data_IF_541494233039
#
_entry.id   IF_541494233039
#
_cell.length_a   1.000
_cell.length_b   1.000
_cell.length_c   1.000
_cell.angle_alpha   90.00
_cell.angle_beta   90.00
_cell.angle_gamma   90.00
#
_symmetry.space_group_name_H-M   'P 1'
#
loop_
_entity.id
_entity.type
_entity.pdbx_description
1 polymer ?
#
# COMPACT_ATOMS: atom_id res chain seq x y z
N UNK A 1 4.64 -26.64 13.89
CA UNK A 1 4.59 -25.06 14.56
C UNK A 1 4.81 -24.24 14.43
N UNK A 2 3.81 -23.06 14.26
CA UNK A 2 4.18 -21.64 13.81
C UNK A 2 5.13 -21.40 14.94
N UNK A 3 6.19 -20.47 14.88
CA UNK A 3 7.03 -19.54 16.07
C UNK A 3 6.59 -18.10 15.96
N UNK A 4 5.92 -18.26 17.21
CA UNK A 4 5.37 -16.98 17.45
C UNK A 4 6.44 -16.17 17.75
N UNK A 5 7.15 -15.17 16.97
CA UNK A 5 8.00 -14.38 17.34
C UNK A 5 7.18 -13.18 17.71
N UNK A 6 7.24 -12.79 18.99
CA UNK A 6 6.55 -11.64 19.28
C UNK A 6 7.16 -10.13 18.71
N UNK A 7 6.06 -9.60 18.68
CA UNK A 7 6.29 -8.43 18.24
C UNK A 7 7.55 -7.23 18.75
N UNK A 8 8.45 -6.82 18.08
CA UNK A 8 10.24 -6.20 18.35
C UNK A 8 8.98 -5.12 19.41
N UNK A 9 9.54 -4.28 20.54
CA UNK A 9 8.70 -3.46 21.20
C UNK A 9 9.03 -2.05 20.39
N UNK A 10 10.07 -1.79 19.71
CA UNK A 10 10.49 -0.82 18.56
C UNK A 10 9.63 -0.71 17.50
N UNK A 11 8.67 -1.79 16.84
CA UNK A 11 8.31 -1.67 15.77
C UNK A 11 6.44 -1.51 16.35
N UNK A 12 6.37 -0.33 15.94
CA UNK A 12 4.74 0.18 15.88
C UNK A 12 3.72 -0.60 15.96
N UNK A 13 2.49 -0.95 16.59
CA UNK A 13 1.59 -2.17 16.30
C UNK A 13 0.87 -1.88 14.87
N UNK A 14 0.00 -2.78 14.48
CA UNK A 14 -0.16 -3.12 13.22
C UNK A 14 -1.43 -1.86 12.66
N UNK A 15 -2.46 -1.37 13.69
CA UNK A 15 -2.76 -0.24 13.90
C UNK A 15 -2.55 0.68 13.56
N UNK A 16 -1.03 1.17 14.49
CA UNK A 16 -0.72 2.54 14.35
C UNK A 16 0.27 2.27 12.41
N UNK A 17 0.79 1.42 11.98
CA UNK A 17 1.29 1.17 10.91
C UNK A 17 -0.04 1.66 9.69
N UNK A 18 -1.10 1.19 10.26
CA UNK A 18 -2.38 1.27 8.97
C UNK A 18 -2.39 2.47 9.10
N UNK A 19 -2.60 3.43 10.17
CA UNK A 19 -3.18 4.60 10.22
C UNK A 19 -1.91 5.89 10.01
N UNK A 20 -0.60 5.29 9.33
CA UNK A 20 0.16 5.82 8.86
C UNK A 20 0.01 5.37 7.26
N UNK A 21 -0.58 4.61 7.00
CA UNK A 21 -0.22 4.14 5.59
C UNK A 21 -1.60 4.62 4.85
N UNK A 22 -2.70 4.94 5.97
CA UNK A 22 -4.09 5.81 5.67
C UNK A 22 -3.54 7.04 5.51
N UNK A 23 -2.85 7.84 6.20
CA UNK A 23 -2.37 9.16 6.27
C UNK A 23 -1.75 9.46 5.03
N UNK A 24 -0.55 8.28 4.55
CA UNK A 24 -0.01 8.64 3.17
C UNK A 24 -0.71 8.94 2.13
N UNK A 25 -1.71 8.01 2.14
CA UNK A 25 -2.31 7.74 0.96
C UNK A 25 -3.61 8.59 0.64
N UNK A 26 -3.91 8.97 1.86
CA UNK A 26 -5.30 10.05 1.92
C UNK A 26 -4.59 11.53 0.99
N UNK A 27 -3.16 11.78 1.53
CA UNK A 27 -2.18 12.72 0.77
C UNK A 27 -1.86 12.73 -0.54
N UNK A 28 -1.14 11.79 -0.96
CA UNK A 28 -0.39 11.38 -2.03
C UNK A 28 -1.21 10.41 -3.35
N UNK A 29 -2.02 9.48 -2.80
CA UNK A 29 -2.86 8.48 -3.80
C UNK A 29 -3.37 9.50 -4.98
N UNK A 30 -3.77 9.01 -6.38
CA UNK A 30 -4.40 9.59 -7.12
C UNK A 30 -5.67 9.70 -6.74
N UNK A 31 -6.49 11.40 -6.82
CA UNK A 31 -7.53 11.15 -6.75
C UNK A 31 -8.58 10.11 -7.06
N UNK A 32 -9.54 10.04 -6.18
CA UNK A 32 -11.13 8.89 -6.52
C UNK A 32 -10.51 7.36 -6.10
N UNK A 33 -9.21 7.24 -5.34
CA UNK A 33 -8.89 5.65 -4.96
C UNK A 33 -9.32 5.66 -3.35
N UNK A 34 -9.97 4.95 -2.62
CA UNK A 34 -10.41 4.49 -1.36
C UNK A 34 -9.60 3.22 -1.04
N UNK A 35 -8.69 3.62 0.30
CA UNK A 35 -7.93 2.64 0.98
C UNK A 35 -8.48 2.40 1.75
N UNK A 36 -7.86 0.84 2.10
CA UNK A 36 -8.34 0.21 3.34
C UNK A 36 -6.89 -0.31 3.94
N UNK A 37 -6.54 -0.77 5.57
CA UNK A 37 -5.58 -1.64 6.21
C UNK A 37 -6.30 -1.60 7.85
N UNK A 38 -6.32 -3.27 8.05
CA UNK A 38 -5.62 -3.78 7.43
C UNK A 38 -6.70 -4.34 6.36
N UNK A 39 -6.37 -4.74 4.84
CA UNK A 39 -6.93 -5.28 4.41
C UNK A 39 -6.34 -6.63 3.39
N UNK A 40 -7.01 -7.83 2.83
CA UNK A 40 -6.38 -8.81 2.24
C UNK A 40 -6.48 -8.30 0.54
N UNK A 41 -5.03 -8.25 0.17
CA UNK A 41 -4.49 -7.72 -1.00
C UNK A 41 -4.16 -9.29 -2.15
N UNK A 42 -5.03 -9.98 -2.02
CA UNK A 42 -4.86 -11.41 -2.74
C UNK A 42 -3.46 -11.89 -2.67
N UNK A 43 -3.06 -11.86 -1.34
CA UNK A 43 -1.43 -12.69 -1.05
C UNK A 43 -0.52 -11.43 -1.34
N UNK A 44 -0.60 -10.69 -1.61
CA UNK A 44 0.52 -9.25 -1.85
C UNK A 44 0.49 -8.38 -0.61
N UNK A 45 1.66 -7.90 -0.22
CA UNK A 45 1.34 -6.84 0.96
C UNK A 45 0.74 -5.41 0.61
N UNK A 46 0.57 -5.61 -0.44
CA UNK A 46 -0.60 -4.32 -1.00
C UNK A 46 -0.77 -4.54 -2.39
N UNK A 47 -2.11 -4.12 -3.27
CA UNK A 47 -2.89 -4.01 -4.06
C UNK A 47 -3.29 -2.71 -4.58
N UNK A 48 -3.05 -2.32 -5.45
CA UNK A 48 -3.72 -1.20 -6.21
C UNK A 48 -5.09 -1.83 -7.37
N UNK A 49 -6.29 -1.64 -7.60
CA UNK A 49 -7.10 -2.21 -8.31
C UNK A 49 -7.84 -1.70 -8.70
N UNK A 50 -8.77 -1.45 -10.05
CA UNK A 50 -9.89 -0.85 -10.38
C UNK A 50 -10.72 -1.85 -10.46
N UNK A 51 -11.73 -2.27 -10.32
CA UNK A 51 -12.49 -3.74 -10.37
C UNK A 51 -13.33 -3.39 -11.84
N UNK A 52 -13.01 -4.13 -12.98
CA UNK A 52 -14.01 -3.86 -13.92
C UNK A 52 -13.10 -3.95 -15.76
N UNK A 53 -11.63 -3.42 -15.71
CA UNK A 53 -11.45 -2.77 -16.67
C UNK A 53 -12.22 -1.74 -17.02
N UNK A 54 -11.70 -1.02 -18.16
CA UNK A 54 -10.99 -0.05 -18.85
C UNK A 54 -11.10 1.13 -18.41
N UNK A 55 -10.25 1.67 -17.55
CA UNK A 55 -9.72 3.42 -17.45
C UNK A 55 -11.11 3.74 -16.25
N UNK A 56 -10.50 3.04 -14.63
CA UNK A 56 -11.45 3.08 -13.64
C UNK A 56 -12.42 4.02 -13.55
N UNK A 57 -13.79 3.47 -13.29
CA UNK A 57 -15.34 4.40 -12.89
C UNK A 57 -14.70 4.93 -11.42
N UNK A 58 -15.46 6.31 -11.53
CA UNK A 58 -14.58 6.83 -10.10
C UNK A 58 -15.95 6.05 -9.52
N UNK A 59 -14.69 6.03 -8.10
CA UNK A 59 -15.54 5.11 -6.85
C UNK A 59 -15.62 3.91 -6.85
N UNK A 60 -14.40 2.71 -7.74
CA UNK A 60 -14.18 1.85 -8.43
C UNK A 60 -13.03 1.26 -7.78
N UNK A 61 -12.18 2.28 -7.59
CA UNK A 61 -10.46 2.19 -7.61
C UNK A 61 -10.65 1.92 -6.03
N UNK A 62 -9.38 0.92 -5.58
CA UNK A 62 -9.19 0.74 -4.21
C UNK A 62 -7.51 0.61 -4.49
N UNK A 63 -7.03 1.05 -2.89
CA UNK A 63 -6.02 0.93 -2.87
C UNK A 63 -6.04 -0.34 -1.21
N UNK A 64 -5.78 -1.52 -1.28
CA UNK A 64 -5.91 -2.54 0.07
C UNK A 64 -4.10 -2.24 0.49
N UNK A 65 -3.54 -2.49 1.62
CA UNK A 65 -2.87 -2.77 2.77
C UNK A 65 -2.82 -4.28 3.00
N UNK A 66 -2.54 -4.79 2.76
CA UNK A 66 -1.86 -6.05 4.04
C UNK A 66 -0.79 -5.70 4.94
N UNK A 67 0.16 -5.54 4.56
CA UNK A 67 1.38 -4.74 5.91
C UNK A 67 1.60 -4.20 4.83
N UNK A 68 1.44 -2.85 6.34
CA UNK A 68 1.85 -1.53 6.24
C UNK A 68 3.22 -1.30 6.61
N UNK A 69 3.82 -1.43 5.39
CA UNK A 69 5.14 -1.13 5.35
C UNK A 69 5.46 -0.03 4.65
N UNK A 70 6.55 1.13 4.47
CA UNK A 70 6.37 2.00 3.78
C UNK A 70 6.88 2.14 2.16
N UNK A 71 7.44 0.70 2.10
CA UNK A 71 7.56 0.78 0.84
C UNK A 71 6.12 0.47 -0.12
N UNK A 72 5.60 -0.33 0.79
CA UNK A 72 3.69 -0.59 0.15
C UNK A 72 3.24 -0.27 -0.18
N UNK A 73 2.64 1.05 1.13
CA UNK A 73 2.18 2.18 1.01
C UNK A 73 2.23 3.02 -0.10
N UNK A 74 3.72 3.29 0.08
CA UNK A 74 4.19 4.58 -1.17
C UNK A 74 3.85 3.56 -2.70
N UNK A 75 4.44 2.55 -3.12
CA UNK A 75 4.59 2.26 -3.94
C UNK A 75 2.56 1.88 -4.54
N UNK A 76 2.06 1.85 -3.68
CA UNK A 76 0.41 2.17 -4.25
C UNK A 76 0.18 3.63 -4.75
N UNK A 77 0.73 4.36 -3.65
CA UNK A 77 0.42 5.70 -4.15
C UNK A 77 0.58 5.86 -5.20
N UNK A 78 2.09 5.73 -5.33
CA UNK A 78 2.54 5.94 -6.86
C UNK A 78 1.78 5.44 -8.17
N UNK A 79 1.52 3.92 -8.14
CA UNK A 79 1.30 3.03 -9.10
C UNK A 79 -0.11 3.93 -9.22
N UNK A 80 -1.54 4.07 -8.14
CA UNK A 80 -2.51 4.69 -8.02
C UNK A 80 -2.11 6.01 -9.68
N UNK A 81 -1.20 6.98 -9.75
CA UNK A 81 -1.16 7.79 -10.68
C UNK A 81 -0.53 7.03 -12.34
N UNK A 82 -0.25 6.31 -12.05
CA UNK A 82 0.11 5.31 -13.48
C UNK A 82 -0.81 4.69 -13.78
N UNK A 83 -1.43 4.07 -13.32
CA UNK A 83 -3.21 3.48 -13.30
C UNK A 83 -3.66 4.29 -13.71
N UNK A 84 -4.15 5.40 -13.20
CA UNK A 84 -4.67 6.73 -13.94
C UNK A 84 -3.87 7.52 -15.28
N UNK A 85 -2.99 7.01 -15.79
CA UNK A 85 -2.31 7.57 -16.92
C UNK A 85 -1.73 8.62 -16.92
N UNK A 86 -2.12 9.58 -15.47
CA UNK A 86 -0.99 10.80 -15.12
C UNK A 86 -0.01 10.66 -14.49
N UNK A 87 1.10 9.33 -14.51
CA UNK A 87 2.23 8.94 -13.90
C UNK A 87 2.74 8.23 -15.26
N UNK A 88 4.31 8.35 -15.55
CA UNK A 88 4.88 7.08 -16.08
C UNK A 88 6.28 6.57 -15.03
N UNK A 89 6.21 6.44 -14.02
CA UNK A 89 7.14 6.08 -13.01
C UNK A 89 7.26 4.48 -13.43
N UNK A 90 7.78 4.15 -12.95
CA UNK A 90 8.07 2.68 -12.70
C UNK A 90 6.82 2.06 -11.52
N UNK A 91 6.72 0.77 -12.09
CA UNK A 91 5.62 -0.04 -11.25
C UNK A 91 6.71 -0.12 -10.00
N UNK A 92 6.06 -0.09 -8.91
CA UNK A 92 6.65 -0.20 -7.35
C UNK A 92 7.75 0.07 -7.29
N UNK A 93 8.13 1.58 -7.47
CA UNK A 93 9.30 2.72 -7.26
C UNK A 93 10.12 2.47 -5.59
N UNK A 94 9.38 1.83 -4.99
CA UNK A 94 9.99 1.93 -3.38
C UNK A 94 10.33 0.68 -3.57
N UNK A 95 10.49 -0.05 -4.10
CA UNK A 95 11.14 -1.63 -3.84
C UNK A 95 10.13 -2.93 -2.42
N UNK A 96 10.48 -3.87 -1.87
CA UNK A 96 9.50 -4.60 -1.11
C UNK A 96 9.41 -4.25 0.41
N UNK A 97 8.47 -4.70 1.32
CA UNK A 97 8.69 -4.99 2.30
C UNK A 97 9.96 -5.86 2.81
N UNK A 98 10.31 -5.36 3.84
CA UNK A 98 11.81 -6.36 4.60
C UNK A 98 13.30 -6.15 3.75
N UNK A 99 13.44 -5.51 2.56
CA UNK A 99 14.23 -5.01 1.67
C UNK A 99 15.14 -4.70 2.70
N UNK A 100 16.73 -4.84 3.32
CA UNK A 100 17.77 -4.30 3.65
C UNK A 100 18.13 -3.27 3.23
N UNK A 101 17.97 -2.36 4.12
CA UNK A 101 18.58 -0.92 3.54
C UNK A 101 17.20 0.42 3.14
N UNK A 102 15.68 -0.31 3.60
CA UNK A 102 14.64 0.97 3.52
C UNK A 102 14.81 1.58 5.08
N UNK A 103 15.07 2.66 4.85
CA UNK A 103 15.14 3.07 6.51
C UNK A 103 13.93 3.40 7.38
N UNK A 104 12.80 2.29 7.17
CA UNK A 104 11.78 2.77 7.79
C UNK A 104 11.30 1.29 7.63
N UNK A 105 11.88 0.08 7.89
CA UNK A 105 11.90 -1.37 8.73
C UNK A 105 12.12 -1.37 9.77
#
# INVERSE_FOLDING_TARGET
SQTIVAPSPNQPGLASRCQAALSYLASHAAPGFVASCPHYADGHEAATTCVGAPQCMPGSMFIWIADPCPAAYMNEASNSWVLTGQSTAPWDPYGYCGEPGNPFG
#
